data_IF_421386939382
#
_entry.id   IF_421386939382
#
_cell.length_a   1.000
_cell.length_b   1.000
_cell.length_c   1.000
_cell.angle_alpha   90.00
_cell.angle_beta   90.00
_cell.angle_gamma   90.00
#
_symmetry.space_group_name_H-M   'P 1'
#
loop_
_entity.id
_entity.type
_entity.pdbx_description
1 polymer ?
#
# COMPACT_ATOMS: atom_id res chain seq x y z
N UNK A 1 3.47 20.54 -3.19
CA UNK A 1 3.17 19.23 -2.81
C UNK A 1 4.31 18.75 -1.86
N UNK A 2 4.18 17.93 -0.71
CA UNK A 2 5.10 17.14 0.38
C UNK A 2 5.70 15.88 -0.94
N UNK A 3 6.98 15.61 -0.38
CA UNK A 3 7.52 14.45 -0.82
C UNK A 3 7.92 13.49 0.77
N UNK A 4 7.83 12.44 0.69
CA UNK A 4 8.51 11.45 1.53
C UNK A 4 9.18 10.21 1.37
N UNK A 5 10.47 10.04 2.42
CA UNK A 5 10.83 8.55 1.96
C UNK A 5 11.05 7.95 3.84
N UNK A 6 11.46 6.59 3.57
CA UNK A 6 11.92 6.11 4.48
C UNK A 6 10.45 6.37 5.99
N UNK A 7 9.41 6.20 5.54
CA UNK A 7 8.33 5.88 6.42
C UNK A 7 7.57 5.22 7.04
N UNK A 8 7.61 4.67 8.38
CA UNK A 8 6.96 3.99 9.10
C UNK A 8 5.73 4.17 9.51
N UNK A 9 4.39 3.37 9.37
CA UNK A 9 3.19 3.12 10.23
C UNK A 9 3.26 2.14 10.77
N UNK A 10 2.93 2.11 12.25
CA UNK A 10 3.01 0.51 13.01
C UNK A 10 1.73 0.82 14.08
N UNK A 11 0.77 0.03 14.06
CA UNK A 11 -0.76 -0.76 14.90
C UNK A 11 -1.32 1.19 15.06
N UNK A 12 -2.02 1.41 13.91
CA UNK A 12 -2.78 2.95 14.00
C UNK A 12 -4.14 2.46 14.03
N UNK A 13 -4.82 3.27 15.02
CA UNK A 13 -6.00 3.25 15.16
C UNK A 13 -7.51 3.01 14.04
N UNK A 14 -6.20 3.55 12.73
CA UNK A 14 -7.38 4.20 11.63
C UNK A 14 -6.04 3.95 10.17
N UNK A 15 -6.38 3.74 9.04
CA UNK A 15 -5.40 3.77 8.07
C UNK A 15 -3.67 4.11 8.12
N UNK A 16 -3.22 3.56 7.79
CA UNK A 16 -1.86 3.66 7.79
C UNK A 16 -1.29 4.56 6.89
N UNK A 17 -1.36 5.04 5.66
CA UNK A 17 -1.65 5.78 4.78
C UNK A 17 -2.42 6.40 4.22
N UNK A 18 -2.84 7.45 4.89
CA UNK A 18 -4.41 8.08 4.10
C UNK A 18 -3.72 9.40 3.06
N UNK A 19 -3.88 9.40 1.91
CA UNK A 19 -3.57 10.73 0.97
C UNK A 19 -4.74 10.34 -0.17
N UNK A 20 -5.40 11.88 1.03
CA UNK A 20 -6.99 12.53 -0.03
C UNK A 20 -6.84 13.22 -0.39
N UNK A 21 -7.94 14.14 -1.51
CA UNK A 21 -8.17 15.79 -1.17
C UNK A 21 -7.06 16.81 -1.88
N UNK A 22 -7.11 16.06 -3.08
CA UNK A 22 -5.68 16.81 -4.05
C UNK A 22 -4.23 16.64 -3.51
N UNK A 23 -3.75 15.11 -2.65
CA UNK A 23 -2.82 14.92 -2.46
C UNK A 23 -2.09 14.69 -3.69
N UNK A 24 -0.82 15.39 -4.44
CA UNK A 24 -0.37 14.66 -5.42
C UNK A 24 1.19 14.25 -4.83
N UNK A 25 1.83 14.39 -4.31
CA UNK A 25 3.49 14.10 -3.78
C UNK A 25 3.37 12.56 -3.99
N UNK A 26 4.82 12.38 -3.63
CA UNK A 26 5.83 11.43 -3.99
C UNK A 26 6.36 10.49 -2.60
N UNK A 27 6.32 9.49 -3.06
CA UNK A 27 6.51 8.14 -1.22
C UNK A 27 7.28 7.08 -2.13
N UNK A 28 8.18 7.10 -1.17
CA UNK A 28 9.21 6.06 -2.02
C UNK A 28 9.60 5.41 -0.02
N UNK A 29 10.12 3.96 -0.45
CA UNK A 29 9.85 3.17 1.02
C UNK A 29 9.16 3.35 2.28
N UNK A 30 7.93 3.07 1.93
CA UNK A 30 6.78 3.06 3.37
C UNK A 30 6.97 1.39 3.96
N UNK A 31 6.73 1.81 4.96
CA UNK A 31 6.79 0.19 5.79
C UNK A 31 5.50 0.14 6.68
N UNK A 32 4.43 -0.25 6.28
CA UNK A 32 3.49 -0.66 7.38
C UNK A 32 3.21 -2.09 8.50
N UNK A 33 2.30 -1.83 9.22
CA UNK A 33 2.59 -2.93 9.96
C UNK A 33 1.33 -2.93 10.98
N UNK A 34 -0.18 -3.92 10.87
CA UNK A 34 -1.03 -4.13 11.64
C UNK A 34 -1.12 -5.13 12.35
N UNK A 35 -1.25 -5.69 13.65
CA UNK A 35 -1.28 -6.64 13.70
C UNK A 35 -2.46 -6.71 14.99
N UNK A 36 -2.74 -5.83 15.45
CA UNK A 36 -3.81 -5.18 16.84
C UNK A 36 -4.56 -4.16 16.65
N UNK A 37 -5.62 -3.95 16.99
CA UNK A 37 -6.45 -2.82 17.66
C UNK A 37 -5.80 -2.01 18.82
N UNK A 38 -4.77 -1.31 18.80
CA UNK A 38 -4.53 -0.69 20.47
C UNK A 38 -5.48 -0.01 20.99
N UNK A 39 -5.84 -0.40 22.19
CA UNK A 39 -7.04 0.16 23.33
C UNK A 39 -6.23 1.82 23.27
N UNK A 40 -7.38 3.27 22.66
CA UNK A 40 -6.39 4.19 23.05
C UNK A 40 -6.70 4.59 24.21
N UNK A 41 -5.22 5.90 24.29
CA UNK A 41 -5.25 6.40 25.66
C UNK A 41 -6.47 7.45 25.76
N UNK A 42 -6.67 7.26 27.11
CA UNK A 42 -8.03 8.17 27.64
C UNK A 42 -7.83 9.53 26.75
N UNK A 43 -8.97 10.19 26.38
CA UNK A 43 -9.32 11.05 25.45
C UNK A 43 -8.49 11.41 23.94
N UNK A 44 -7.97 10.23 23.39
CA UNK A 44 -7.23 10.21 22.08
C UNK A 44 -8.46 10.09 20.69
N UNK A 45 -9.69 10.02 21.07
CA UNK A 45 -10.63 9.15 20.09
C UNK A 45 -11.07 8.03 20.33
N UNK A 46 -11.32 7.49 19.18
CA UNK A 46 -12.18 6.05 18.73
C UNK A 46 -11.17 5.68 17.72
N UNK A 47 -10.87 4.06 17.60
CA UNK A 47 -10.60 3.33 16.34
C UNK A 47 -11.69 3.69 15.27
N UNK A 48 -11.10 3.47 14.22
CA UNK A 48 -11.75 3.58 13.17
C UNK A 48 -12.41 2.69 12.71
N UNK A 49 -13.60 2.35 12.02
CA UNK A 49 -14.48 1.83 12.07
C UNK A 49 -14.39 0.88 9.84
N UNK A 50 -13.49 1.48 9.96
CA UNK A 50 -13.04 1.12 8.14
C UNK A 50 -11.15 1.64 7.80
N UNK A 51 -10.14 0.81 9.47
CA UNK A 51 -9.06 1.21 8.85
C UNK A 51 -8.59 0.23 7.66
N UNK A 52 -7.51 0.97 6.75
CA UNK A 52 -6.90 0.17 5.70
C UNK A 52 -5.27 0.10 5.71
N UNK A 53 -5.01 -0.18 4.88
CA UNK A 53 -3.79 -0.25 4.68
C UNK A 53 -3.18 1.10 3.94
N UNK A 54 -3.56 1.31 2.73
CA UNK A 54 -3.45 2.88 2.31
C UNK A 54 -4.97 3.63 1.61
N UNK A 55 -5.37 4.63 1.62
CA UNK A 55 -6.61 4.70 1.75
C UNK A 55 -6.42 5.87 1.03
N UNK A 56 -7.15 6.04 -0.19
CA UNK A 56 -6.81 6.66 -0.88
C UNK A 56 -8.19 7.64 -1.40
N UNK A 57 -8.79 8.49 -1.15
CA UNK A 57 -9.81 9.29 -1.62
C UNK A 57 -9.46 10.15 -2.73
N UNK A 58 -10.38 10.76 -3.57
CA UNK A 58 -10.36 11.65 -4.47
C UNK A 58 -11.09 12.79 -3.73
N UNK A 59 -12.16 12.90 -4.50
CA UNK A 59 -13.18 13.91 -3.40
C UNK A 59 -14.03 13.97 -2.68
N UNK A 60 -14.65 13.68 -1.72
CA UNK A 60 -16.29 13.29 -1.26
C UNK A 60 -16.77 14.63 -0.50
N UNK A 61 -17.93 14.28 -0.73
CA UNK A 61 -18.88 15.52 0.28
C UNK A 61 -19.23 16.40 -0.56
N UNK A 62 -19.63 17.84 0.67
CA UNK A 62 -20.57 18.68 0.12
C UNK A 62 -19.43 20.11 -0.20
N UNK A 63 -18.10 19.56 -0.34
CA UNK A 63 -17.13 20.67 -0.78
C UNK A 63 -16.59 20.25 -2.21
N UNK A 64 -17.18 19.62 -2.48
CA UNK A 64 -16.97 18.23 -4.01
C UNK A 64 -17.75 18.94 -5.38
N UNK A 65 -17.55 20.36 -5.41
CA UNK A 65 -18.69 20.44 -6.65
C UNK A 65 -19.09 20.25 -7.97
N UNK A 66 -18.05 19.10 -8.06
CA UNK A 66 -18.34 18.52 -9.27
C UNK A 66 -18.04 16.94 -9.13
N UNK A 67 -18.33 16.65 -8.01
CA UNK A 67 -18.16 15.01 -7.15
C UNK A 67 -17.00 14.52 -7.09
N UNK A 68 -16.44 13.43 -7.33
CA UNK A 68 -15.30 13.16 -7.26
C UNK A 68 -14.40 13.38 -8.82
N UNK A 69 -15.06 14.56 -9.22
CA UNK A 69 -14.03 15.01 -10.54
C UNK A 69 -13.83 16.45 -9.98
N UNK A 70 -14.25 16.84 -8.55
CA UNK A 70 -13.35 18.01 -8.29
C UNK A 70 -11.99 17.91 -8.23
N UNK A 71 -11.06 19.06 -8.59
CA UNK A 71 -10.03 19.32 -8.47
C UNK A 71 -9.28 20.19 -7.36
N UNK A 72 -8.19 20.41 -7.15
CA UNK A 72 -7.12 19.35 -7.57
C UNK A 72 -7.52 17.94 -7.32
N UNK A 73 -6.85 16.86 -8.00
CA UNK A 73 -6.81 15.39 -7.94
C UNK A 73 -5.85 14.78 -7.23
N UNK A 74 -6.51 13.82 -6.54
CA UNK A 74 -5.67 13.05 -5.85
C UNK A 74 -5.06 11.93 -6.44
N UNK A 75 -3.50 12.25 -6.93
CA UNK A 75 -2.82 11.73 -7.35
C UNK A 75 -1.37 11.20 -7.09
N UNK A 76 -0.94 10.47 -5.59
CA UNK A 76 0.44 9.64 -5.15
C UNK A 76 1.16 9.54 -6.01
N UNK A 77 2.26 9.45 -6.43
CA UNK A 77 3.12 8.12 -6.40
C UNK A 77 3.60 7.50 -4.94
N UNK A 78 3.39 6.28 -4.94
CA UNK A 78 3.73 5.69 -4.22
C UNK A 78 4.87 4.17 -4.59
N UNK A 79 5.95 4.10 -4.35
CA UNK A 79 6.74 3.24 -4.67
C UNK A 79 7.46 2.51 -3.72
N UNK A 80 7.56 1.03 -3.75
CA UNK A 80 8.68 0.54 -2.63
C UNK A 80 7.99 0.66 -1.32
N UNK A 81 6.56 0.23 -1.47
CA UNK A 81 6.16 -0.22 -0.20
C UNK A 81 5.76 -1.50 0.31
N UNK A 82 5.49 -1.58 1.55
CA UNK A 82 5.09 -2.68 2.45
C UNK A 82 4.19 -2.84 3.66
N UNK A 83 2.92 -3.37 3.05
CA UNK A 83 2.48 -2.78 3.96
C UNK A 83 1.34 -4.42 4.58
N UNK A 84 1.48 -4.91 5.87
CA UNK A 84 1.06 -5.68 6.46
C UNK A 84 -0.03 -5.37 7.35
N UNK A 85 -1.30 -6.04 7.09
CA UNK A 85 -2.71 -6.26 8.08
C UNK A 85 -2.62 -7.52 8.92
N UNK A 86 -3.85 -7.70 9.73
CA UNK A 86 -3.83 -8.05 10.66
C UNK A 86 -3.48 -9.86 9.85
N UNK A 87 -4.40 -9.68 9.03
CA UNK A 87 -5.01 -11.28 8.73
C UNK A 87 -6.13 -11.75 9.17
N UNK A 88 -7.04 -10.97 10.14
CA UNK A 88 -7.86 -11.46 10.67
C UNK A 88 -9.22 -10.62 10.69
N UNK A 89 -10.49 -10.54 9.85
CA UNK A 89 -11.43 -9.77 10.03
C UNK A 89 -11.91 -8.79 11.17
N UNK A 90 -11.93 -9.94 12.15
CA UNK A 90 -12.49 -9.72 13.68
C UNK A 90 -11.86 -8.18 13.70
N UNK A 91 -10.65 -8.13 13.49
CA UNK A 91 -9.35 -6.80 13.83
C UNK A 91 -9.91 -5.84 13.07
N UNK A 92 -10.12 -6.17 11.67
CA UNK A 92 -10.38 -4.58 10.60
C UNK A 92 -11.53 -3.98 10.61
N UNK A 93 -12.58 -4.26 12.05
CA UNK A 93 -13.78 -3.52 11.81
C UNK A 93 -14.85 -4.24 10.82
N UNK A 94 -15.76 -3.62 10.35
CA UNK A 94 -16.59 -3.44 9.70
C UNK A 94 -16.39 -3.21 7.91
N UNK A 95 -15.88 -1.95 7.93
CA UNK A 95 -15.47 -1.26 6.88
C UNK A 95 -13.85 -1.83 6.24
N UNK A 96 -13.37 -1.81 7.38
CA UNK A 96 -11.51 -2.01 7.02
C UNK A 96 -11.24 -3.31 6.51
N UNK A 97 -9.90 -3.78 6.70
CA UNK A 97 -9.25 -4.90 6.21
C UNK A 97 -8.83 -5.16 4.86
N UNK A 98 -8.63 -3.96 3.79
CA UNK A 98 -8.43 -3.89 2.62
C UNK A 98 -6.53 -3.05 2.30
N UNK A 99 -5.77 -3.88 1.62
CA UNK A 99 -4.39 -3.28 1.60
C UNK A 99 -4.39 -2.26 0.79
N UNK A 100 -4.82 -1.75 -0.25
CA UNK A 100 -5.15 -0.48 -1.13
C UNK A 100 -6.46 -0.40 -1.48
N UNK A 101 -6.99 0.94 -0.42
CA UNK A 101 -8.63 1.26 -0.58
C UNK A 101 -8.53 2.57 -1.98
N UNK A 102 -8.29 2.16 -3.32
CA UNK A 102 -8.82 3.46 -3.84
C UNK A 102 -9.88 3.75 -4.48
N UNK A 103 -10.60 4.91 -4.20
CA UNK A 103 -11.81 5.43 -4.52
C UNK A 103 -11.95 6.52 -4.69
N UNK A 104 -13.73 7.05 -5.17
CA UNK A 104 -14.27 8.49 -4.99
C UNK A 104 -13.33 9.30 -5.85
N UNK A 105 -12.79 8.80 -7.35
CA UNK A 105 -11.79 9.60 -8.08
C UNK A 105 -10.58 10.09 -7.84
N UNK A 106 -10.18 9.07 -6.77
CA UNK A 106 -8.65 9.64 -6.47
C UNK A 106 -7.90 8.67 -8.06
N UNK A 107 -6.77 9.05 -7.94
CA UNK A 107 -5.48 7.88 -9.01
C UNK A 107 -4.54 7.72 -8.42
N UNK A 108 -2.83 8.03 -8.95
CA UNK A 108 -1.87 7.67 -8.33
C UNK A 108 -0.91 6.85 -9.33
N UNK A 109 -0.04 6.43 -8.60
CA UNK A 109 0.80 5.29 -9.42
C UNK A 109 1.24 4.54 -8.07
N UNK A 110 0.88 3.42 -7.80
CA UNK A 110 1.89 2.38 -6.69
C UNK A 110 2.18 1.69 -7.56
N UNK A 111 3.73 1.27 -7.18
CA UNK A 111 4.33 0.56 -7.75
C UNK A 111 5.32 -0.20 -7.17
N UNK A 112 6.20 -1.42 -7.39
CA UNK A 112 6.93 -1.87 -6.67
C UNK A 112 6.80 -2.69 -4.98
N UNK A 113 5.89 -2.77 -5.19
CA UNK A 113 4.82 -2.89 -3.37
C UNK A 113 4.70 -4.67 -3.23
N UNK A 114 4.41 -4.51 -1.74
CA UNK A 114 3.97 -5.72 -1.04
C UNK A 114 2.85 -5.62 -0.27
N UNK A 115 1.76 -6.14 -0.53
CA UNK A 115 0.63 -5.84 0.10
C UNK A 115 0.17 -7.34 0.76
N UNK A 116 0.47 -7.47 2.73
CA UNK A 116 -0.06 -8.87 3.10
C UNK A 116 -1.01 -9.05 4.18
N UNK A 117 -1.57 -10.22 4.30
CA UNK A 117 -2.33 -10.19 5.77
C UNK A 117 -3.61 -9.21 5.40
N UNK A 118 -4.43 -9.08 4.40
CA UNK A 118 -5.37 -8.21 4.62
C UNK A 118 -6.85 -8.93 4.06
N UNK A 119 -7.38 -8.94 5.34
CA UNK A 119 -8.34 -10.35 5.79
C UNK A 119 -10.12 -10.05 4.41
N UNK A 120 -9.67 -9.01 3.95
CA UNK A 120 -10.26 -9.05 2.57
C UNK A 120 -10.37 -9.17 1.31
N UNK A 121 -9.09 -8.01 1.08
CA UNK A 121 -8.85 -8.07 -0.07
C UNK A 121 -7.28 -7.34 -0.10
N UNK A 122 -6.28 -7.66 -1.21
CA UNK A 122 -5.16 -6.96 -1.49
C UNK A 122 -5.79 -5.17 -1.86
N UNK A 123 -6.35 -5.23 -2.84
CA UNK A 123 -7.17 -4.22 -3.70
C UNK A 123 -8.40 -4.02 -3.25
N UNK A 124 -8.92 -2.54 -3.26
CA UNK A 124 -10.20 -2.33 -3.41
C UNK A 124 -10.33 -0.97 -4.68
N UNK A 125 -10.45 -1.03 -6.08
CA UNK A 125 -10.68 -0.22 -6.59
C UNK A 125 -12.10 -0.09 -7.01
N UNK A 126 -12.70 1.30 -6.47
CA UNK A 126 -14.14 1.38 -6.69
C UNK A 126 -14.36 2.51 -6.99
N UNK A 127 -15.53 2.83 -7.41
CA UNK A 127 -16.37 3.96 -8.35
C UNK A 127 -15.76 3.92 -9.68
N UNK A 128 -16.71 4.23 -10.94
CA UNK A 128 -16.22 4.49 -12.25
C UNK A 128 -15.35 5.82 -12.74
N UNK A 129 -15.38 6.50 -11.61
CA UNK A 129 -14.81 7.32 -11.54
C UNK A 129 -13.26 7.66 -11.66
N UNK A 130 -12.80 6.31 -10.24
CA UNK A 130 -11.74 6.12 -9.90
C UNK A 130 -11.01 5.06 -10.91
N UNK A 131 -11.80 4.28 -11.03
CA UNK A 131 -11.32 3.48 -12.66
C UNK A 131 -11.28 4.15 -13.98
N UNK A 132 -11.97 5.32 -14.03
CA UNK A 132 -12.00 5.99 -15.52
C UNK A 132 -10.37 6.73 -15.24
N UNK A 133 -9.71 6.92 -14.25
CA UNK A 133 -8.23 8.07 -14.30
C UNK A 133 -7.02 6.87 -14.24
N UNK A 134 -7.51 5.38 -15.07
CA UNK A 134 -7.01 3.83 -15.48
C UNK A 134 -7.58 3.98 -16.54
N UNK A 135 -7.80 5.40 -17.31
CA UNK A 135 -8.49 5.29 -19.13
C UNK A 135 -9.33 4.07 -19.05
N UNK A 136 -10.13 3.70 -17.73
CA UNK A 136 -11.26 2.66 -17.83
C UNK A 136 -10.55 1.15 -18.36
N UNK A 137 -9.38 1.21 -18.64
CA UNK A 137 -8.78 0.26 -18.83
C UNK A 137 -8.59 -1.22 -17.72
N UNK A 138 -8.36 -2.23 -17.96
CA UNK A 138 -7.56 -3.39 -16.71
C UNK A 138 -6.37 -3.50 -17.06
N UNK A 139 -5.67 -2.79 -18.43
CA UNK A 139 -4.17 -2.78 -17.87
C UNK A 139 -3.85 -1.24 -18.21
N UNK A 140 -3.45 -0.25 -17.06
CA UNK A 140 -3.58 1.29 -17.61
C UNK A 140 -2.09 1.67 -17.83
N UNK A 141 -2.01 2.25 -19.37
CA UNK A 141 -0.89 2.89 -19.99
C UNK A 141 -0.17 3.88 -19.21
N UNK A 142 1.04 3.37 -18.65
CA UNK A 142 1.83 3.98 -17.67
C UNK A 142 2.21 5.82 -18.54
N UNK A 143 2.05 5.43 -19.60
CA UNK A 143 2.45 6.87 -20.01
C UNK A 143 1.11 7.64 -20.60
N UNK A 144 -0.33 7.59 -20.21
CA UNK A 144 -1.57 8.71 -20.33
C UNK A 144 -2.60 8.35 -19.33
N UNK A 145 -2.26 7.21 -18.60
CA UNK A 145 -2.93 7.01 -17.33
C UNK A 145 -2.79 8.01 -16.15
N UNK A 146 -3.23 8.22 -15.23
CA UNK A 146 -3.64 8.46 -14.11
C UNK A 146 -3.35 7.71 -12.60
N UNK A 147 -4.24 6.24 -12.63
CA UNK A 147 -3.80 5.55 -12.16
C UNK A 147 -3.13 4.49 -12.55
N UNK A 148 -2.77 3.74 -12.04
CA UNK A 148 -1.78 2.35 -12.37
C UNK A 148 -1.59 1.64 -10.67
N UNK A 149 -1.42 0.28 -11.01
CA UNK A 149 -0.52 -0.34 -10.02
C UNK A 149 0.22 -1.12 -10.53
N UNK A 150 1.40 -1.44 -10.31
CA UNK A 150 2.19 -2.46 -10.73
C UNK A 150 3.12 -3.00 -10.12
N UNK A 151 3.46 -4.29 -10.96
CA UNK A 151 4.84 -4.99 -9.64
C UNK A 151 4.62 -4.64 -8.33
N UNK A 152 3.51 -5.53 -8.00
CA UNK A 152 2.88 -5.68 -6.62
C UNK A 152 2.88 -7.15 -6.55
N UNK A 153 3.79 -7.33 -5.31
CA UNK A 153 3.39 -8.79 -4.66
C UNK A 153 2.27 -9.32 -3.49
N UNK A 154 1.75 -10.00 -3.43
CA UNK A 154 0.30 -10.20 -3.08
C UNK A 154 0.76 -11.18 -1.94
N UNK A 155 0.86 -11.33 -0.81
CA UNK A 155 0.57 -12.28 0.05
C UNK A 155 -0.42 -13.18 1.17
N UNK A 156 -0.85 -13.88 1.44
CA UNK A 156 -1.81 -14.16 2.47
C UNK A 156 -2.70 -13.33 2.39
N UNK A 157 -3.33 -12.22 1.47
CA UNK A 157 -4.91 -11.61 1.02
C UNK A 157 -5.50 -12.97 0.95
N UNK A 158 -6.57 -12.17 1.26
CA UNK A 158 -8.23 -13.00 0.76
C UNK A 158 -8.17 -13.33 -0.19
N UNK A 159 -7.96 -12.40 -1.11
CA UNK A 159 -8.79 -12.05 -2.08
C UNK A 159 -7.68 -10.85 -3.17
N UNK A 160 -7.17 -10.79 -4.17
CA UNK A 160 -6.46 -10.04 -4.79
C UNK A 160 -6.77 -8.62 -5.16
N UNK A 161 -8.58 -8.60 -5.70
CA UNK A 161 -9.44 -7.71 -5.46
C UNK A 161 -10.33 -7.99 -4.64
N UNK A 162 -10.78 -6.92 -4.46
CA UNK A 162 -12.72 -6.98 -3.64
C UNK A 162 -13.50 -6.83 -4.98
N UNK A 163 -14.66 -8.11 -4.55
CA UNK A 163 -15.77 -7.88 -5.34
C UNK A 163 -17.03 -7.51 -5.15
N UNK A 164 -17.56 -7.37 -5.91
CA UNK A 164 -18.96 -6.58 -5.64
C UNK A 164 -19.28 -5.65 -6.52
N UNK A 165 -20.49 -4.77 -6.51
CA UNK A 165 -20.98 -3.73 -7.21
C UNK A 165 -20.42 -2.65 -7.37
N UNK A 166 -19.67 -1.44 -8.60
CA UNK A 166 -19.39 -0.86 -8.51
C UNK A 166 -17.83 -0.77 -7.95
N UNK A 167 -17.35 -3.01 -8.08
CA UNK A 167 -15.81 -2.93 -7.88
C UNK A 167 -15.05 -2.91 -9.30
N UNK A 168 -13.81 -2.67 -9.34
CA UNK A 168 -13.22 -2.98 -10.82
C UNK A 168 -11.88 -3.73 -10.49
N UNK A 169 -11.42 -4.75 -11.74
CA UNK A 169 -10.24 -4.95 -11.06
C UNK A 169 -9.27 -4.99 -12.48
N UNK A 170 -8.02 -4.77 -12.44
CA UNK A 170 -6.63 -4.94 -13.36
C UNK A 170 -6.38 -6.10 -13.49
N UNK A 171 -5.95 -6.33 -14.78
CA UNK A 171 -5.40 -7.40 -15.51
C UNK A 171 -3.84 -8.06 -14.29
N UNK A 172 -4.46 -8.55 -13.85
CA UNK A 172 -2.95 -9.06 -12.73
C UNK A 172 -1.68 -9.65 -13.44
N UNK A 173 -1.78 -10.38 -14.53
CA UNK A 173 -0.91 -10.39 -15.24
C UNK A 173 -0.10 -9.65 -16.01
N UNK A 174 -0.59 -8.72 -16.78
CA UNK A 174 -0.57 -7.39 -17.70
C UNK A 174 0.36 -6.42 -16.87
N UNK A 175 -0.22 -6.31 -15.44
CA UNK A 175 -0.02 -4.97 -14.53
C UNK A 175 1.33 -6.19 -13.49
N UNK A 176 1.69 -7.46 -13.91
CA UNK A 176 2.92 -8.08 -12.77
C UNK A 176 2.57 -7.65 -11.49
N UNK A 177 0.93 -8.10 -10.93
CA UNK A 177 0.08 -8.13 -9.93
C UNK A 177 0.11 -9.60 -9.47
N UNK A 178 1.62 -10.15 -8.32
CA UNK A 178 1.53 -11.33 -8.43
C UNK A 178 1.12 -11.71 -6.73
N UNK A 179 0.10 -13.24 -7.29
CA UNK A 179 0.00 -13.60 -5.65
C UNK A 179 0.47 -14.83 -5.67
N UNK A 180 1.56 -14.55 -4.15
CA UNK A 180 2.42 -15.62 -3.93
C UNK A 180 1.48 -16.92 -2.96
N UNK A 181 1.83 -17.73 -3.06
CA UNK A 181 1.81 -19.00 -1.58
C UNK A 181 2.87 -19.41 -1.08
N UNK A 182 3.54 -18.16 -0.71
CA UNK A 182 4.65 -18.33 0.33
C UNK A 182 3.53 -17.40 2.03
N UNK A 183 4.12 -17.96 3.08
CA UNK A 183 3.40 -17.29 4.18
C UNK A 183 4.00 -15.86 4.09
N UNK A 184 3.68 -14.66 4.63
CA UNK A 184 4.15 -13.37 4.67
C UNK A 184 5.46 -13.46 5.69
N UNK A 185 5.65 -14.57 6.87
CA UNK A 185 6.35 -14.21 7.49
C UNK A 185 8.12 -15.03 6.92
N UNK A 186 7.53 -15.82 5.90
CA UNK A 186 8.70 -16.43 4.68
C UNK A 186 8.99 -15.61 3.96
N UNK A 187 8.85 -14.49 3.72
CA UNK A 187 9.35 -13.56 2.68
C UNK A 187 10.07 -12.33 2.92
N UNK A 188 10.38 -12.15 4.50
CA UNK A 188 11.30 -11.40 5.39
C UNK A 188 12.25 -12.33 6.10
N UNK A 189 13.52 -11.62 6.45
CA UNK A 189 14.56 -12.61 7.62
C UNK A 189 14.05 -12.78 8.35
N UNK A 190 13.33 -11.71 9.37
CA UNK A 190 12.73 -11.89 10.61
C UNK A 190 11.16 -11.61 10.54
N UNK A 191 10.30 -12.25 10.90
CA UNK A 191 8.72 -11.66 10.85
C UNK A 191 8.14 -12.02 12.13
N UNK A 192 7.25 -11.58 12.58
CA UNK A 192 6.09 -12.92 13.49
C UNK A 192 5.41 -13.76 13.07
N UNK A 193 5.43 -14.64 13.61
CA UNK A 193 4.46 -15.89 12.69
C UNK A 193 2.89 -15.90 12.55
N UNK A 194 2.83 -15.15 13.82
CA UNK A 194 1.28 -14.93 14.28
C UNK A 194 0.75 -13.82 14.59
N UNK A 195 -0.31 -13.36 14.06
CA UNK A 195 -1.05 -11.92 14.50
C UNK A 195 -1.10 -11.21 16.02
N UNK A 196 -0.97 -12.21 16.81
CA UNK A 196 -1.02 -11.69 18.17
C UNK A 196 0.64 -12.10 19.21
N UNK A 197 1.46 -12.35 18.55
CA UNK A 197 2.63 -12.16 19.06
C UNK A 197 2.81 -10.58 19.80
N UNK A 198 3.10 -10.37 21.21
CA UNK A 198 3.38 -8.99 21.67
C UNK A 198 5.04 -9.47 20.88
N UNK A 199 5.02 -7.82 19.42
CA UNK A 199 6.16 -7.69 18.97
C UNK A 199 7.10 -7.01 19.53
N UNK A 200 8.79 -7.06 19.47
CA UNK A 200 9.92 -6.15 19.86
C UNK A 200 10.62 -5.95 18.79
N UNK A 201 11.57 -4.94 18.68
CA UNK A 201 12.51 -4.04 17.97
C UNK A 201 13.16 -5.26 17.24
N UNK A 202 13.25 -6.35 18.00
CA UNK A 202 13.91 -7.74 16.97
C UNK A 202 13.23 -9.02 16.85
N UNK A 203 12.22 -8.71 16.60
CA UNK A 203 11.40 -9.52 15.85
C UNK A 203 11.10 -9.14 14.51
N UNK A 204 11.16 -7.95 13.90
CA UNK A 204 11.28 -7.74 12.69
C UNK A 204 12.59 -7.27 11.81
N UNK A 205 13.25 -8.20 10.72
CA UNK A 205 13.96 -7.64 10.05
C UNK A 205 13.21 -8.07 8.71
N UNK A 206 12.46 -6.77 8.30
CA UNK A 206 12.25 -6.61 6.76
C UNK A 206 12.88 -6.71 5.78
N UNK A 207 13.94 -7.25 5.43
CA UNK A 207 15.32 -7.79 4.53
C UNK A 207 14.40 -9.42 4.17
N UNK A 208 14.38 -8.86 2.53
CA UNK A 208 13.58 -9.93 1.86
C UNK A 208 14.33 -10.99 2.13
N UNK A 209 13.86 -12.46 2.72
CA UNK A 209 14.86 -13.92 2.72
C UNK A 209 15.65 -13.97 1.52
N UNK A 210 16.24 -14.92 1.40
CA UNK A 210 17.27 -15.85 0.34
C UNK A 210 15.64 -16.79 -0.20
N UNK A 211 15.63 -16.73 -1.49
CA UNK A 211 14.51 -17.37 -2.25
C UNK A 211 13.32 -16.60 -2.02
N UNK A 212 13.41 -15.33 -1.73
CA UNK A 212 11.68 -14.56 -1.59
C UNK A 212 11.64 -14.10 -2.90
N UNK A 213 10.68 -14.20 -3.56
CA UNK A 213 9.72 -13.52 -4.54
C UNK A 213 10.25 -11.95 -4.86
N UNK A 214 10.11 -11.55 -3.16
CA UNK A 214 10.29 -10.34 -2.93
C UNK A 214 11.96 -9.45 -3.61
N UNK A 215 12.75 -10.37 -3.73
CA UNK A 215 13.86 -10.12 -4.12
C UNK A 215 13.91 -9.44 -5.73
N UNK A 216 13.00 -9.78 -6.24
CA UNK A 216 13.11 -9.81 -7.84
C UNK A 216 11.72 -8.97 -8.21
N UNK A 217 10.99 -8.62 -9.69
CA UNK A 217 9.77 -8.39 -10.24
C UNK A 217 9.68 -6.82 -9.97
N UNK A 218 10.38 -5.98 -9.23
CA UNK A 218 10.21 -4.59 -9.57
C UNK A 218 10.39 -4.18 -10.92
N UNK A 219 9.97 -2.75 -11.03
CA UNK A 219 9.40 -2.27 -12.47
C UNK A 219 11.42 -1.29 -11.89
N UNK A 220 12.05 -1.76 -12.59
CA UNK A 220 13.98 -1.34 -12.73
C UNK A 220 13.49 0.15 -13.50
N UNK A 221 13.05 0.79 -14.26
CA UNK A 221 12.79 1.90 -14.76
C UNK A 221 11.08 2.42 -14.79
N UNK A 222 11.10 3.46 -14.55
CA UNK A 222 9.71 4.00 -14.75
C UNK A 222 10.31 5.39 -16.29
N UNK A 223 8.66 4.82 -16.98
CA UNK A 223 8.28 5.65 -18.36
C UNK A 223 7.45 6.52 -18.33
N UNK A 224 7.60 7.17 -18.75
CA UNK A 224 6.26 7.76 -19.68
C UNK A 224 5.52 9.03 -18.41
N UNK A 225 4.32 9.09 -18.26
CA UNK A 225 3.70 10.07 -17.09
C UNK A 225 4.36 9.81 -15.89
N UNK A 226 4.44 8.06 -15.03
CA UNK A 226 5.13 7.59 -14.38
C UNK A 226 6.63 8.61 -13.98
N UNK A 227 7.15 8.35 -14.91
CA UNK A 227 8.78 9.13 -14.95
C UNK A 227 8.36 10.44 -14.88
N UNK A 228 7.94 10.95 -15.69
CA UNK A 228 7.77 12.66 -15.25
C UNK A 228 6.67 13.18 -14.11
N UNK A 229 6.12 12.62 -13.47
CA UNK A 229 5.89 12.91 -12.42
C UNK A 229 6.51 12.38 -11.07
N UNK A 230 7.66 11.08 -11.07
CA UNK A 230 8.09 10.79 -10.23
C UNK A 230 9.74 11.70 -9.78
N UNK A 231 9.92 12.23 -11.42
CA UNK A 231 11.02 13.13 -11.54
C UNK A 231 12.27 12.62 -10.80
N UNK A 232 13.03 12.82 -9.98
CA UNK A 232 14.28 12.05 -9.40
C UNK A 232 13.91 11.93 -8.26
N UNK A 233 12.45 12.27 -7.28
CA UNK A 233 12.45 11.76 -6.06
C UNK A 233 12.40 10.72 -6.07
N UNK A 234 11.72 9.97 -6.96
CA UNK A 234 11.08 8.71 -6.51
C UNK A 234 11.83 7.78 -8.08
N UNK A 235 12.49 6.30 -7.66
CA UNK A 235 13.60 6.01 -8.66
C UNK A 235 12.64 3.91 -8.89
N UNK A 236 12.62 3.75 -9.90
CA UNK A 236 12.34 2.55 -9.97
C UNK A 236 13.46 1.57 -9.08
N UNK A 237 13.33 0.59 -9.13
CA UNK A 237 13.61 -0.73 -8.48
C UNK A 237 13.75 -2.18 -9.09
N UNK A 238 14.77 -2.95 -8.65
CA UNK A 238 14.40 -4.29 -9.61
C UNK A 238 13.79 -5.61 -8.78
N UNK A 239 13.25 -5.03 -7.43
CA UNK A 239 12.69 -5.47 -6.04
C UNK A 239 11.57 -5.44 -6.05
N UNK A 240 10.57 -5.90 -5.20
CA UNK A 240 9.33 -5.05 -4.52
C UNK A 240 9.58 -4.87 -3.43
N UNK A 241 8.41 -4.01 -2.45
CA UNK A 241 8.64 -4.23 -1.45
C UNK A 241 9.47 -2.79 -0.80
N UNK A 242 9.04 -2.41 0.33
CA UNK A 242 10.02 -1.07 0.89
C UNK A 242 11.48 -1.54 1.57
N UNK A 243 11.86 -2.83 1.68
CA UNK A 243 12.87 -3.21 1.90
C UNK A 243 13.73 -3.64 1.28
N UNK A 244 15.14 -3.18 0.62
CA UNK A 244 16.01 -3.17 -0.49
C UNK A 244 16.31 -4.81 -0.10
N UNK A 245 16.77 -5.41 -0.66
CA UNK A 245 17.60 -6.80 -0.81
C UNK A 245 19.30 -6.68 -0.28
N UNK A 246 19.74 -7.45 0.57
CA UNK A 246 20.99 -7.39 1.00
C UNK A 246 22.02 -7.09 0.17
N UNK A 247 22.79 -5.97 0.28
CA UNK A 247 23.68 -5.54 -0.55
C UNK A 247 23.39 -4.27 -1.28
N UNK A 248 21.75 -3.69 -1.50
CA UNK A 248 21.79 -2.80 -2.30
C UNK A 248 21.95 -1.31 -1.36
N UNK A 249 22.38 -0.50 -2.46
CA UNK A 249 21.61 1.18 -1.68
C UNK A 249 20.51 0.78 -0.84
N UNK A 250 20.55 1.87 0.56
CA UNK A 250 19.46 1.65 1.62
C UNK A 250 18.89 0.34 2.55
N UNK A 251 20.09 -0.71 2.07
CA UNK A 251 19.58 -1.97 2.80
C UNK A 251 19.34 -1.73 4.48
N UNK A 252 18.34 -2.30 4.63
CA UNK A 252 18.02 -1.96 6.24
C UNK A 252 18.11 -0.57 6.68
N UNK A 253 17.28 0.11 5.78
CA UNK A 253 16.67 1.52 6.52
C UNK A 253 16.09 1.87 7.48
N UNK A 254 15.66 1.04 7.74
CA UNK A 254 14.23 0.65 9.32
C UNK A 254 15.42 0.48 10.43
N UNK A 255 16.65 0.25 10.27
CA UNK A 255 17.19 -0.17 11.44
C UNK A 255 18.03 1.07 12.54
N UNK A 256 17.87 0.88 13.76
CA UNK A 256 18.60 1.79 14.27
C UNK A 256 17.76 3.20 14.41
N UNK A 257 16.54 3.44 14.46
CA UNK A 257 15.61 4.58 14.56
C UNK A 257 14.27 4.13 14.68
N UNK A 258 13.70 3.02 14.46
CA UNK A 258 12.34 2.68 14.56
C UNK A 258 12.41 1.53 16.02
N UNK A 259 11.23 1.55 16.36
CA UNK A 259 11.01 0.39 17.58
C UNK A 259 9.58 -0.05 17.36
N UNK A 260 9.18 -1.16 17.65
CA UNK A 260 8.19 -2.36 17.43
C UNK A 260 7.34 -2.53 19.01
N UNK A 261 6.78 -1.46 19.78
CA UNK A 261 6.37 -2.03 21.03
C UNK A 261 5.29 -1.87 20.92
N UNK A 262 4.37 -3.06 21.42
CA UNK A 262 3.05 -2.69 21.79
C UNK A 262 2.89 -1.91 23.42
N UNK A 263 2.46 -1.35 23.74
CA UNK A 263 2.28 -0.65 25.34
C UNK A 263 0.60 -0.40 25.20
#
# INVERSE_FOLDING_TARGET
NVDGRFLVSYETGDDHFDMSEGYSGRLQYLIAYQDTVLTPRANAGSPSSDPQGIENDGCNGSGCTLGHNSTPFTLPIVANFTIVGTGKTALSASGGGIGLMLRRGTGGHYVNGIVARYPRAGVALRDSSTFARANSAATPDLATSDLAIRNVLFVDNANLFETGSGRFAFDAASNTLVTSAATTASVFTAFPADATASTSVSAFDWTPSAGSAALSGGLAAFTGRLQTRAGTVVTGTSFVGAAPPVGSPNARWWAGWTTYAQQ
#
